data_IF_507232349586
#
_entry.id   IF_507232349586
#
_cell.length_a   1.000
_cell.length_b   1.000
_cell.length_c   1.000
_cell.angle_alpha   90.00
_cell.angle_beta   90.00
_cell.angle_gamma   90.00
#
_symmetry.space_group_name_H-M   'P 1'
#
loop_
_entity.id
_entity.type
_entity.pdbx_description
1 polymer ?
#
# COMPACT_ATOMS: atom_id res chain seq x y z
N UNK A 1 -75.19 -5.19 53.98
CA UNK A 1 -75.11 -4.28 52.59
C UNK A 1 -73.63 -3.82 52.40
N UNK A 2 -73.07 -4.65 51.53
CA UNK A 2 -71.61 -4.36 51.08
C UNK A 2 -71.52 -3.42 50.17
N UNK A 3 -70.41 -2.74 50.62
CA UNK A 3 -70.01 -2.14 49.77
C UNK A 3 -68.95 -2.33 48.79
N UNK A 4 -68.68 -2.51 47.87
CA UNK A 4 -67.57 -3.09 46.98
C UNK A 4 -66.70 -1.94 46.24
N UNK A 5 -65.71 -1.41 46.66
CA UNK A 5 -65.02 -0.05 45.95
C UNK A 5 -63.97 -0.69 44.80
N UNK A 6 -64.42 -0.98 43.95
CA UNK A 6 -63.64 -0.85 42.42
C UNK A 6 -62.57 -0.28 42.30
N UNK A 7 -61.32 -0.45 42.46
CA UNK A 7 -60.25 -0.15 41.93
C UNK A 7 -59.97 0.53 40.77
N UNK A 8 -59.93 1.65 40.16
CA UNK A 8 -59.15 1.70 39.01
C UNK A 8 -57.41 1.83 38.49
N UNK A 9 -57.05 0.64 37.91
CA UNK A 9 -55.53 0.87 37.72
C UNK A 9 -54.87 1.23 36.59
N UNK A 10 -54.96 2.71 36.49
CA UNK A 10 -54.02 3.12 34.99
C UNK A 10 -52.98 2.63 34.84
N UNK A 11 -52.63 1.99 34.00
CA UNK A 11 -51.06 1.46 33.15
C UNK A 11 -50.50 2.66 32.24
N UNK A 12 -49.57 3.43 32.59
CA UNK A 12 -48.91 4.51 32.29
C UNK A 12 -48.30 3.86 31.09
N UNK A 13 -48.31 3.88 29.58
CA UNK A 13 -46.96 3.16 28.92
C UNK A 13 -46.27 4.20 28.78
N UNK A 14 -44.97 3.84 29.32
CA UNK A 14 -43.87 4.77 28.80
C UNK A 14 -43.09 4.22 27.48
N UNK A 15 -43.74 5.16 26.37
CA UNK A 15 -42.95 4.51 25.32
C UNK A 15 -41.37 5.63 25.00
N UNK A 16 -40.42 4.42 25.26
CA UNK A 16 -39.11 4.92 25.56
C UNK A 16 -38.77 4.86 23.56
N UNK A 17 -38.46 5.82 23.54
CA UNK A 17 -38.27 6.69 22.46
C UNK A 17 -36.57 6.32 22.24
N UNK A 18 -36.50 5.13 21.54
CA UNK A 18 -34.67 4.79 21.12
C UNK A 18 -33.79 5.57 20.02
N UNK A 19 -33.67 6.47 20.50
CA UNK A 19 -32.57 8.03 19.53
C UNK A 19 -31.31 6.34 18.84
N UNK A 20 -31.58 6.99 17.75
CA UNK A 20 -30.84 5.36 17.05
C UNK A 20 -29.58 7.20 16.41
N UNK A 21 -28.69 7.49 18.03
CA UNK A 21 -27.47 8.38 17.58
C UNK A 21 -26.77 7.70 16.30
N UNK A 22 -27.12 8.42 15.18
CA UNK A 22 -26.18 8.10 14.06
C UNK A 22 -24.45 8.30 14.46
N UNK A 23 -23.72 7.26 13.89
CA UNK A 23 -22.29 7.11 14.41
C UNK A 23 -21.85 7.60 13.09
N UNK A 24 -21.89 9.09 13.25
CA UNK A 24 -21.19 9.76 12.53
C UNK A 24 -19.41 8.99 12.11
N UNK A 25 -19.22 8.72 10.96
CA UNK A 25 -17.85 8.42 10.62
C UNK A 25 -16.58 9.51 11.60
N UNK A 26 -15.58 9.27 11.81
CA UNK A 26 -14.77 9.64 12.31
C UNK A 26 -14.47 11.05 11.19
N UNK A 27 -14.31 12.17 11.46
CA UNK A 27 -13.33 13.05 10.70
C UNK A 27 -12.05 12.78 10.92
N UNK A 28 -11.59 12.51 9.55
CA UNK A 28 -9.90 11.97 9.36
C UNK A 28 -9.46 13.31 10.14
N UNK A 29 -8.20 13.16 11.12
CA UNK A 29 -7.13 13.82 11.33
C UNK A 29 -6.82 14.69 10.98
N UNK A 30 -6.38 15.75 10.50
CA UNK A 30 -5.38 16.52 9.37
C UNK A 30 -4.43 16.04 9.78
N UNK A 31 -3.71 15.32 10.77
CA UNK A 31 -2.66 14.74 11.22
C UNK A 31 -2.59 13.60 10.33
N UNK A 32 -3.18 12.65 10.23
CA UNK A 32 -3.56 11.01 9.84
C UNK A 32 -3.80 11.70 8.56
N UNK A 33 -4.07 12.57 7.50
CA UNK A 33 -4.15 13.18 6.27
C UNK A 33 -2.15 13.57 5.59
N UNK A 34 -1.88 13.91 6.63
CA UNK A 34 -0.37 14.60 6.38
C UNK A 34 0.30 13.64 6.47
N UNK A 35 0.26 11.94 7.28
CA UNK A 35 0.53 10.93 7.59
C UNK A 35 0.74 10.10 6.13
N UNK A 36 -0.36 10.74 5.22
CA UNK A 36 -0.60 9.83 4.00
C UNK A 36 0.10 10.42 2.62
N UNK A 37 0.55 12.18 2.71
CA UNK A 37 1.42 12.30 2.33
C UNK A 37 2.35 12.52 1.89
N UNK A 38 3.18 12.21 0.67
CA UNK A 38 4.93 12.63 0.85
C UNK A 38 5.40 13.18 0.22
N UNK A 39 6.39 14.79 0.68
CA UNK A 39 7.22 15.36 -0.33
C UNK A 39 8.02 14.70 -1.18
N UNK A 40 7.75 15.11 -2.87
CA UNK A 40 8.89 15.06 -3.58
C UNK A 40 9.18 16.02 -3.99
N UNK A 41 10.13 16.12 -4.44
CA UNK A 41 11.16 17.24 -4.90
C UNK A 41 12.12 16.48 -5.83
N UNK A 42 12.26 16.97 -7.21
CA UNK A 42 12.64 16.70 -8.89
C UNK A 42 13.13 17.79 -8.85
N UNK A 43 14.56 17.54 -8.99
CA UNK A 43 15.94 18.78 -9.62
C UNK A 43 15.94 18.69 -11.05
N UNK A 44 16.18 19.42 -11.42
CA UNK A 44 17.25 19.49 -13.21
C UNK A 44 17.67 21.02 -13.53
N UNK A 45 18.09 20.88 -14.56
CA UNK A 45 19.03 21.99 -15.13
C UNK A 45 18.12 23.09 -15.90
N UNK A 46 18.26 24.04 -15.78
CA UNK A 46 17.80 25.11 -16.45
C UNK A 46 18.38 25.65 -18.19
N UNK A 47 17.92 26.34 -18.42
CA UNK A 47 18.36 26.46 -20.48
C UNK A 47 19.63 26.94 -20.21
N UNK A 48 20.45 27.37 -18.96
CA UNK A 48 21.92 27.97 -18.79
C UNK A 48 22.61 26.92 -18.27
N UNK A 49 21.95 25.89 -18.01
CA UNK A 49 22.96 24.34 -17.15
C UNK A 49 22.87 25.21 -15.47
N UNK A 50 21.57 25.56 -14.96
CA UNK A 50 21.42 25.89 -13.38
C UNK A 50 21.06 24.84 -12.89
N UNK A 51 21.28 24.63 -11.45
CA UNK A 51 20.22 23.86 -10.77
C UNK A 51 18.92 24.33 -10.27
N UNK A 52 18.50 23.60 -10.91
CA UNK A 52 16.70 24.59 -10.38
C UNK A 52 16.07 23.39 -9.60
N UNK A 53 14.88 23.40 -8.97
CA UNK A 53 14.01 22.72 -8.73
C UNK A 53 12.61 22.36 -9.85
N UNK A 54 12.52 21.74 -10.27
CA UNK A 54 11.69 21.25 -11.67
C UNK A 54 10.11 20.85 -10.86
N UNK A 55 9.74 20.21 -9.42
CA UNK A 55 8.51 20.02 -8.59
C UNK A 55 9.32 19.66 -7.60
N UNK A 56 8.28 20.62 -6.49
CA UNK A 56 8.12 20.56 -5.29
C UNK A 56 6.76 20.74 -4.66
N UNK A 57 6.12 18.98 -4.49
CA UNK A 57 4.64 19.26 -4.23
C UNK A 57 4.37 18.23 -2.90
N UNK A 58 3.54 17.51 -2.91
CA UNK A 58 2.80 16.61 -2.16
C UNK A 58 2.41 15.12 -3.12
N UNK A 59 2.89 13.86 -3.21
CA UNK A 59 2.06 12.72 -3.41
C UNK A 59 1.35 12.03 -2.61
N UNK A 60 0.04 12.06 -2.97
CA UNK A 60 -0.60 10.89 -2.22
C UNK A 60 -0.40 9.38 -2.61
N UNK A 61 -0.69 8.40 -1.19
CA UNK A 61 -0.42 7.09 -1.97
C UNK A 61 -2.09 6.61 -2.23
N UNK A 62 -2.18 6.01 -3.64
CA UNK A 62 -3.47 5.61 -4.04
C UNK A 62 -3.48 4.29 -3.69
N UNK A 63 -4.64 3.74 -3.25
CA UNK A 63 -5.70 2.32 -3.14
C UNK A 63 -5.27 1.97 -5.14
N UNK A 64 -4.45 0.64 -4.85
CA UNK A 64 -3.82 -0.47 -5.61
C UNK A 64 -4.11 -2.03 -5.90
N UNK A 65 -4.39 -2.30 -4.49
CA UNK A 65 -5.33 -3.26 -4.11
C UNK A 65 -5.90 -2.96 -2.99
N UNK A 66 -7.06 -4.11 -2.40
CA UNK A 66 -6.95 -4.40 -1.03
C UNK A 66 -5.99 -4.56 -0.04
N UNK A 67 -6.13 -3.49 0.87
CA UNK A 67 -5.09 -3.27 1.95
C UNK A 67 -3.95 -2.51 1.33
N UNK A 68 -3.57 -2.45 0.13
CA UNK A 68 -2.48 -1.78 -0.44
C UNK A 68 -2.23 -0.66 -0.62
N UNK A 69 -1.67 0.48 -0.84
CA UNK A 69 -1.62 1.66 -1.51
C UNK A 69 -0.17 1.91 -1.76
N UNK A 70 0.06 2.83 -3.12
CA UNK A 70 0.99 3.09 -3.65
C UNK A 70 0.96 4.23 -4.44
N UNK A 71 2.42 4.94 -4.53
CA UNK A 71 2.39 6.63 -5.62
C UNK A 71 4.03 5.90 -6.28
N UNK A 72 3.99 6.25 -7.72
CA UNK A 72 5.17 6.21 -7.96
C UNK A 72 5.80 7.82 -8.03
N UNK A 73 6.98 7.81 -7.31
CA UNK A 73 7.75 8.74 -7.75
C UNK A 73 8.27 9.33 -8.93
N UNK A 74 8.88 8.61 -9.27
CA UNK A 74 9.58 8.87 -10.31
C UNK A 74 9.81 7.40 -11.81
N UNK A 75 9.47 7.42 -12.96
CA UNK A 75 9.48 6.02 -14.05
C UNK A 75 10.57 6.71 -15.00
N UNK A 76 11.74 5.82 -15.24
CA UNK A 76 12.50 6.11 -16.39
C UNK A 76 11.90 4.75 -17.34
N UNK A 77 12.43 5.16 -18.71
CA UNK A 77 12.26 4.53 -19.72
C UNK A 77 13.91 3.72 -20.41
N UNK A 78 14.29 2.80 -20.46
CA UNK A 78 15.97 2.44 -20.27
C UNK A 78 16.73 2.89 -19.81
N UNK A 79 18.43 2.53 -20.03
CA UNK A 79 19.44 2.95 -19.24
C UNK A 79 21.02 2.83 -20.55
N UNK A 80 21.25 4.04 -19.76
CA UNK A 80 21.09 5.20 -19.12
C UNK A 80 20.18 5.71 -19.55
N UNK A 81 19.11 6.36 -18.14
CA UNK A 81 18.24 7.44 -17.95
C UNK A 81 18.59 8.18 -18.82
N UNK A 82 17.58 8.97 -19.76
CA UNK A 82 17.34 10.39 -20.24
C UNK A 82 16.85 11.41 -19.02
N UNK A 83 17.26 12.20 -18.60
CA UNK A 83 16.97 13.25 -18.02
C UNK A 83 16.24 14.06 -19.19
N UNK A 84 14.66 14.73 -17.70
CA UNK A 84 13.71 14.98 -18.47
C UNK A 84 12.85 15.86 -17.30
N UNK A 85 12.44 17.39 -18.10
CA UNK A 85 11.31 18.02 -17.08
C UNK A 85 10.18 17.73 -17.00
N UNK A 86 9.92 16.16 -17.76
CA UNK A 86 8.33 15.93 -18.04
C UNK A 86 8.10 14.97 -16.77
N UNK A 87 7.30 15.28 -15.96
CA UNK A 87 6.96 14.71 -14.44
C UNK A 87 6.34 12.92 -15.14
N UNK A 88 7.28 11.99 -14.98
CA UNK A 88 7.02 10.64 -14.96
C UNK A 88 6.10 10.02 -13.75
N UNK A 89 5.43 10.68 -13.09
CA UNK A 89 4.95 9.87 -12.02
C UNK A 89 3.43 9.09 -12.16
N UNK A 90 2.65 10.10 -13.26
CA UNK A 90 1.46 9.67 -13.41
C UNK A 90 1.31 8.61 -14.56
N UNK A 91 2.38 8.26 -14.97
CA UNK A 91 2.18 6.95 -16.27
C UNK A 91 1.65 5.57 -15.05
N UNK A 92 1.05 5.45 -16.18
CA UNK A 92 0.22 3.82 -15.42
C UNK A 92 0.92 2.58 -16.04
N UNK A 93 1.26 1.97 -15.43
CA UNK A 93 2.03 0.71 -15.62
C UNK A 93 1.77 -0.26 -14.73
N UNK A 94 2.00 -1.64 -14.45
CA UNK A 94 2.12 -2.44 -13.48
C UNK A 94 3.10 -2.81 -12.33
N UNK A 95 3.58 -3.36 -12.13
CA UNK A 95 4.14 -3.44 -10.76
C UNK A 95 5.67 -3.08 -10.83
N UNK A 96 6.01 -3.80 -12.16
CA UNK A 96 7.51 -4.39 -12.69
C UNK A 96 7.75 -2.77 -13.38
N UNK A 97 9.12 -2.29 -13.62
CA UNK A 97 9.70 -1.23 -13.93
C UNK A 97 9.74 -1.64 -15.21
N UNK A 98 9.17 -0.73 -16.38
CA UNK A 98 9.48 -0.52 -17.95
C UNK A 98 10.82 -1.24 -18.54
N UNK A 99 10.91 -1.85 -19.24
CA UNK A 99 11.82 -2.48 -20.06
C UNK A 99 13.05 -2.19 -20.08
N UNK A 100 14.53 -1.87 -19.57
CA UNK A 100 15.66 -1.55 -19.58
C UNK A 100 15.32 0.01 -18.65
N UNK A 101 14.28 -0.10 -17.78
CA UNK A 101 14.00 1.27 -17.45
C UNK A 101 14.13 1.20 -15.50
N UNK A 102 13.45 1.86 -14.53
CA UNK A 102 13.64 2.19 -13.84
C UNK A 102 12.14 2.63 -13.06
N UNK A 103 11.59 1.90 -11.97
CA UNK A 103 10.72 3.04 -11.20
C UNK A 103 11.38 2.96 -9.65
N UNK A 104 10.56 4.35 -9.12
CA UNK A 104 10.69 4.75 -7.64
C UNK A 104 9.38 4.95 -7.31
N UNK A 105 9.41 4.19 -6.09
CA UNK A 105 7.85 3.94 -5.67
C UNK A 105 8.04 3.56 -3.88
N UNK A 106 6.60 4.09 -3.49
CA UNK A 106 6.16 4.12 -1.82
C UNK A 106 4.91 2.91 -2.04
N UNK A 107 4.83 1.85 -1.50
CA UNK A 107 4.08 1.15 -1.07
C UNK A 107 3.55 0.73 0.49
N UNK A 108 2.38 1.11 0.75
CA UNK A 108 1.96 1.07 1.64
C UNK A 108 1.11 -0.41 2.29
N UNK A 109 1.40 -1.35 3.33
CA UNK A 109 1.02 -2.39 3.09
C UNK A 109 0.20 -2.18 4.94
N UNK A 110 -1.74 -2.37 4.64
CA UNK A 110 -2.37 -2.24 5.87
C UNK A 110 -2.18 -3.45 6.85
N UNK A 111 -2.07 -3.79 7.86
CA UNK A 111 -2.19 -4.74 8.73
C UNK A 111 -2.79 -5.69 8.23
N UNK A 112 -2.62 -7.21 8.15
CA UNK A 112 -3.64 -8.13 7.71
C UNK A 112 -3.52 -9.55 8.59
N UNK A 113 -4.92 -9.26 9.26
CA UNK A 113 -5.28 -10.14 9.96
C UNK A 113 -5.20 -11.58 9.52
N UNK A 114 -5.40 -12.94 10.64
CA UNK A 114 -5.78 -14.25 9.92
C UNK A 114 -6.70 -14.58 9.12
N UNK A 115 -8.15 -13.85 9.70
CA UNK A 115 -9.33 -14.19 8.88
C UNK A 115 -9.07 -13.20 7.69
N UNK A 116 -8.62 -12.65 7.95
CA UNK A 116 -8.80 -11.45 6.41
C UNK A 116 -7.71 -12.12 5.04
N UNK A 117 -6.56 -12.45 5.73
CA UNK A 117 -5.51 -13.47 5.54
C UNK A 117 -6.20 -14.81 4.36
N UNK A 118 -6.82 -15.02 5.10
CA UNK A 118 -7.23 -16.52 4.77
C UNK A 118 -8.51 -16.50 4.16
N UNK A 119 -9.41 -15.04 3.42
CA UNK A 119 -9.96 -14.79 2.80
C UNK A 119 -9.56 -14.02 1.52
N UNK A 120 -8.41 -14.05 1.48
CA UNK A 120 -7.73 -13.65 -0.06
C UNK A 120 -8.06 -14.59 -1.07
N UNK A 121 -8.02 -14.02 -1.99
CA UNK A 121 -8.62 -15.20 -3.28
C UNK A 121 -7.20 -15.22 -3.69
N UNK A 122 -6.84 -16.44 -4.30
CA UNK A 122 -5.74 -16.89 -5.01
C UNK A 122 -5.62 -15.99 -5.95
N UNK A 123 -4.34 -15.96 -6.08
CA UNK A 123 -3.85 -15.18 -6.66
C UNK A 123 -4.21 -14.05 -7.68
N UNK A 124 -4.57 -13.43 -5.90
CA UNK A 124 -4.48 -11.66 -5.73
C UNK A 124 -3.95 -10.56 -6.59
N UNK A 125 -2.55 -10.96 -6.56
CA UNK A 125 -1.65 -10.11 -7.23
C UNK A 125 -1.18 -10.63 -8.97
N UNK A 126 -1.30 -11.58 -8.77
CA UNK A 126 -0.53 -12.46 -10.25
C UNK A 126 -1.98 -11.30 -11.40
N UNK A 127 -2.89 -11.49 -11.16
CA UNK A 127 -3.36 -10.24 -12.31
C UNK A 127 -3.30 -8.98 -12.53
N UNK A 128 -2.52 -8.65 -11.64
CA UNK A 128 -2.21 -6.76 -11.42
C UNK A 128 -0.45 -7.37 -12.00
N UNK A 129 0.02 -8.14 -12.30
CA UNK A 129 1.55 -8.29 -12.55
C UNK A 129 1.46 -8.83 -13.93
N UNK A 130 1.74 -8.33 -15.08
CA UNK A 130 1.67 -8.37 -16.18
C UNK A 130 3.02 -9.12 -16.83
N UNK A 131 4.16 -9.29 -15.93
CA UNK A 131 5.43 -9.89 -16.52
C UNK A 131 6.22 -10.26 -15.09
N UNK A 132 5.38 -11.38 -14.63
CA UNK A 132 5.65 -11.86 -13.36
C UNK A 132 5.62 -13.44 -13.71
N UNK A 133 6.30 -14.13 -14.35
CA UNK A 133 6.40 -15.75 -14.49
C UNK A 133 6.63 -16.33 -13.19
N UNK A 134 5.60 -16.73 -11.97
CA UNK A 134 5.76 -18.24 -10.98
C UNK A 134 6.26 -19.26 -12.34
N UNK A 135 7.34 -19.27 -12.41
CA UNK A 135 7.95 -20.37 -13.38
C UNK A 135 7.94 -21.84 -12.62
N UNK A 136 6.49 -22.05 -12.45
CA UNK A 136 6.59 -23.99 -11.74
C UNK A 136 6.70 -23.55 -10.35
N UNK A 137 6.72 -23.02 -9.23
CA UNK A 137 6.58 -23.09 -8.41
C UNK A 137 5.50 -23.00 -7.71
N UNK A 138 4.91 -23.82 -6.75
CA UNK A 138 3.42 -23.58 -5.88
C UNK A 138 3.46 -21.92 -5.35
N UNK A 139 2.59 -21.60 -5.56
CA UNK A 139 2.15 -20.19 -5.02
C UNK A 139 1.51 -20.54 -3.30
N UNK A 140 2.67 -20.55 -2.50
CA UNK A 140 2.39 -20.30 -0.93
C UNK A 140 1.72 -19.49 -0.62
N UNK A 141 1.38 -18.37 -0.90
CA UNK A 141 0.51 -17.39 -0.36
C UNK A 141 0.10 -16.18 -1.55
N UNK A 142 -1.49 -15.93 -1.48
CA UNK A 142 -1.92 -15.57 -2.79
C UNK A 142 -1.64 -13.88 -3.00
N UNK A 143 -0.57 -13.13 -2.44
CA UNK A 143 0.53 -12.17 -2.72
C UNK A 143 1.56 -12.21 -3.07
N UNK A 144 2.05 -13.57 -3.33
CA UNK A 144 3.25 -14.31 -3.95
C UNK A 144 3.16 -13.60 -5.35
N UNK A 145 4.42 -13.28 -5.61
CA UNK A 145 4.47 -12.86 -6.82
C UNK A 145 6.14 -12.61 -6.83
N UNK A 146 6.71 -12.24 -8.14
CA UNK A 146 7.91 -12.12 -9.22
C UNK A 146 8.09 -10.82 -9.78
N UNK A 147 8.73 -10.09 -9.86
CA UNK A 147 8.95 -9.06 -10.90
C UNK A 147 10.78 -9.45 -11.77
N UNK A 148 10.78 -9.58 -12.71
CA UNK A 148 12.22 -9.55 -13.66
C UNK A 148 13.02 -7.89 -13.23
N UNK A 149 13.18 -7.70 -11.87
CA UNK A 149 14.01 -6.48 -11.18
C UNK A 149 14.93 -6.61 -10.68
N UNK A 150 16.07 -6.38 -10.30
CA UNK A 150 16.86 -5.93 -9.36
C UNK A 150 16.39 -4.36 -8.13
N UNK A 151 15.86 -5.17 -6.86
CA UNK A 151 14.77 -4.11 -6.28
C UNK A 151 15.86 -3.58 -5.08
N UNK A 152 16.16 -2.28 -4.94
CA UNK A 152 16.51 -1.54 -3.47
C UNK A 152 15.44 -1.29 -2.98
N UNK A 153 15.53 -2.03 -1.68
CA UNK A 153 14.10 -0.81 -0.56
C UNK A 153 14.63 -1.08 0.75
N UNK A 154 13.69 0.11 1.31
CA UNK A 154 14.30 0.55 2.66
C UNK A 154 12.82 0.64 3.54
N UNK A 155 12.50 -0.26 4.49
CA UNK A 155 11.81 0.13 5.06
C UNK A 155 11.54 1.73 5.81
N UNK A 156 10.17 2.05 5.56
CA UNK A 156 10.23 3.69 5.92
C UNK A 156 9.38 3.86 7.43
N UNK A 157 8.23 3.10 7.76
CA UNK A 157 7.68 2.86 8.64
C UNK A 157 7.24 1.08 9.10
N UNK A 158 6.94 1.23 10.42
CA UNK A 158 6.60 -0.04 10.84
C UNK A 158 6.85 -1.07 10.89
N UNK A 159 6.54 -2.26 10.40
CA UNK A 159 7.00 -3.53 10.04
C UNK A 159 6.28 -4.77 9.61
N UNK A 160 7.15 -5.88 8.76
CA UNK A 160 6.41 -6.73 8.00
C UNK A 160 7.15 -7.68 7.40
N UNK A 161 6.87 -8.72 6.94
CA UNK A 161 7.17 -10.02 7.08
C UNK A 161 7.42 -10.21 5.36
N UNK A 162 8.75 -9.83 5.41
CA UNK A 162 8.77 -10.67 3.56
C UNK A 162 8.79 -11.92 3.51
N UNK A 163 7.82 -12.80 2.87
CA UNK A 163 7.77 -14.51 2.50
C UNK A 163 8.47 -14.97 1.22
N UNK A 164 9.58 -15.24 1.39
CA UNK A 164 10.16 -16.26 0.45
C UNK A 164 9.57 -17.79 0.05
N UNK A 165 10.43 -18.62 -0.76
CA UNK A 165 9.21 -19.83 -0.95
C UNK A 165 9.49 -20.77 0.04
N UNK A 166 10.73 -20.80 0.81
CA UNK A 166 11.18 -21.74 1.77
C UNK A 166 11.14 -20.72 3.21
N UNK A 167 11.24 -19.52 3.03
CA UNK A 167 11.52 -18.86 4.49
C UNK A 167 10.79 -17.32 4.60
N UNK A 168 10.85 -16.88 5.90
CA UNK A 168 10.64 -15.53 6.03
C UNK A 168 11.48 -14.87 6.52
N UNK A 169 11.23 -13.23 6.31
CA UNK A 169 12.39 -12.53 6.92
C UNK A 169 11.58 -11.41 7.52
N UNK A 170 11.27 -10.91 9.08
CA UNK A 170 10.77 -9.90 9.76
C UNK A 170 11.38 -8.76 9.52
N UNK A 171 11.20 -7.55 8.80
CA UNK A 171 11.65 -6.64 8.89
C UNK A 171 10.95 -5.34 9.60
N UNK A 172 11.79 -4.54 10.01
CA UNK A 172 11.18 -3.10 10.37
C UNK A 172 11.61 -1.96 9.93
N UNK A 173 11.27 -0.93 10.39
CA UNK A 173 11.85 0.51 10.07
C UNK A 173 13.39 1.05 10.13
N UNK A 174 14.02 1.12 9.19
CA UNK A 174 15.51 1.03 8.91
C UNK A 174 16.10 0.19 7.97
N UNK A 175 15.41 -1.19 8.16
CA UNK A 175 15.96 -2.13 7.31
C UNK A 175 15.93 -1.90 5.75
N UNK A 176 17.24 -2.28 5.22
CA UNK A 176 17.40 -2.16 3.56
C UNK A 176 17.15 -3.79 2.97
N UNK A 177 16.83 -3.88 2.37
CA UNK A 177 16.44 -5.11 1.00
C UNK A 177 17.41 -5.22 -0.05
N UNK A 178 18.18 -5.75 -0.65
CA UNK A 178 18.74 -6.32 -2.39
C UNK A 178 17.28 -7.13 -2.43
N UNK A 179 16.79 -7.25 -3.73
CA UNK A 179 15.81 -8.24 -3.96
C UNK A 179 16.27 -8.19 -5.55
N UNK A 180 16.71 -9.60 -5.80
CA UNK A 180 16.76 -10.19 -7.23
C UNK A 180 15.96 -10.99 -7.53
N UNK A 181 15.38 -10.59 -7.96
CA UNK A 181 14.19 -10.92 -9.01
C UNK A 181 13.79 -12.18 -8.39
N UNK A 182 13.43 -12.37 -7.05
CA UNK A 182 12.98 -13.52 -6.27
C UNK A 182 11.71 -13.67 -6.22
N UNK A 183 10.76 -14.87 -6.05
CA UNK A 183 9.58 -15.00 -5.88
C UNK A 183 9.29 -14.63 -4.73
N UNK A 184 8.29 -13.41 -3.99
CA UNK A 184 8.22 -13.07 -3.08
C UNK A 184 6.97 -12.62 -2.53
N UNK A 185 6.43 -12.47 -0.96
CA UNK A 185 5.01 -11.69 -0.67
C UNK A 185 5.57 -10.60 0.15
N UNK A 186 4.49 -9.69 0.63
CA UNK A 186 5.24 -8.95 1.19
C UNK A 186 3.53 -8.93 2.61
N UNK A 187 3.34 -9.39 3.84
CA UNK A 187 2.73 -9.40 4.67
C UNK A 187 2.64 -9.13 5.61
N UNK A 188 1.83 -7.50 5.77
CA UNK A 188 1.88 -7.10 7.47
C UNK A 188 1.06 -7.86 8.47
N UNK A 189 1.40 -8.19 9.30
CA UNK A 189 1.26 -9.49 10.34
C UNK A 189 1.34 -8.06 12.10
N UNK A 190 1.81 -6.92 11.53
CA UNK A 190 1.67 -5.86 12.69
C UNK A 190 0.42 -5.05 12.95
N UNK A 191 0.43 -4.23 13.76
CA UNK A 191 -0.74 -3.48 14.02
C UNK A 191 -1.10 -2.06 13.30
N UNK A 192 0.15 -1.99 12.93
CA UNK A 192 -0.08 -0.35 12.31
C UNK A 192 0.78 -0.45 10.67
N UNK A 193 0.11 0.10 9.31
CA UNK A 193 0.65 0.08 8.39
C UNK A 193 1.83 0.37 8.18
N UNK A 194 2.59 -0.18 7.16
CA UNK A 194 3.88 -0.63 7.34
C UNK A 194 4.44 0.21 5.38
N UNK A 195 5.26 0.94 5.35
CA UNK A 195 5.66 1.78 3.83
C UNK A 195 7.08 1.47 3.96
N UNK A 196 7.50 1.07 2.22
CA UNK A 196 8.51 0.63 2.02
C UNK A 196 8.64 1.71 0.49
N UNK A 197 9.97 2.45 0.36
CA UNK A 197 10.76 2.75 -0.60
C UNK A 197 10.99 1.78 -1.49
N UNK A 198 11.00 1.69 -2.49
CA UNK A 198 11.59 0.30 -3.69
C UNK A 198 12.34 1.67 -4.99
N UNK A 199 13.32 1.12 -5.14
CA UNK A 199 13.65 1.59 -6.53
C UNK A 199 13.52 0.28 -7.36
N UNK A 200 13.06 -0.07 -8.10
CA UNK A 200 13.27 -1.29 -8.69
C UNK A 200 13.68 -0.83 -10.06
N UNK A 201 14.54 -1.55 -10.76
CA UNK A 201 15.39 -1.75 -12.32
C UNK A 201 15.47 -2.27 -12.60
N UNK A 202 15.03 -2.84 -13.95
CA UNK A 202 14.83 -3.81 -15.02
C UNK A 202 16.06 -4.90 -14.79
N UNK A 203 16.15 -6.17 -15.21
CA UNK A 203 17.27 -6.90 -15.03
C UNK A 203 16.98 -7.86 -16.01
N UNK A 204 18.38 -8.94 -16.23
CA UNK A 204 18.13 -10.11 -17.15
C UNK A 204 17.35 -11.09 -16.42
N UNK A 205 17.14 -11.86 -17.17
CA UNK A 205 16.24 -13.10 -16.58
C UNK A 205 17.74 -14.04 -15.78
N UNK A 206 17.47 -14.14 -14.47
CA UNK A 206 18.05 -15.14 -13.73
C UNK A 206 18.40 -16.34 -14.45
#
# INVERSE_FOLDING_TARGET
MKFFKTLVVSAVVVMSTASFAEQSKPESNPADMEQQEMRRVVTGLDASSHAVVLFDGRMSLKPVAPGIRATNFWITDGYPPSLTEVDSSGRQIGTAPPDNGTKFRVVEFAPLDAASEAKLPPEMIQKGITNSPTKGIPVKHPLMHRTRSLDYAVVLSGEIDMMLDDTSVHLKQGDVIVQQATNHAWVNHGIRPCRILFVLMDSKEP
#
